data_IF_857966133428
#
_entry.id   IF_857966133428
#
_cell.length_a   1.000
_cell.length_b   1.000
_cell.length_c   1.000
_cell.angle_alpha   90.00
_cell.angle_beta   90.00
_cell.angle_gamma   90.00
#
_symmetry.space_group_name_H-M   'P 1'
#
loop_
_entity.id
_entity.type
_entity.pdbx_description
1 polymer ?
#
# COMPACT_ATOMS: atom_id res chain seq x y z
N UNK A 1 -13.81 18.42 2.16
CA UNK A 1 -12.46 19.75 2.09
C UNK A 1 -11.14 19.12 2.68
N UNK A 2 -10.77 18.56 3.77
CA UNK A 2 -9.37 17.73 3.52
C UNK A 2 -9.42 16.64 2.59
N UNK A 3 -10.68 15.75 2.14
CA UNK A 3 -10.24 15.17 1.13
C UNK A 3 -10.07 15.53 -0.31
N UNK A 4 -10.41 17.09 -0.25
CA UNK A 4 -9.61 17.53 -1.75
C UNK A 4 -8.37 18.29 -1.37
N UNK A 5 -8.02 18.30 -0.54
CA UNK A 5 -6.51 18.98 -0.33
C UNK A 5 -5.58 17.46 -0.69
N UNK A 6 -6.25 16.01 -0.21
CA UNK A 6 -5.38 15.14 -0.65
C UNK A 6 -5.68 14.26 -1.92
N UNK A 7 -6.63 14.28 -2.52
CA UNK A 7 -6.84 14.16 -3.98
C UNK A 7 -5.70 14.92 -4.95
N UNK A 8 -5.65 16.56 -4.56
CA UNK A 8 -5.19 17.20 -5.26
C UNK A 8 -3.91 17.36 -5.10
N UNK A 9 -2.83 16.72 -3.77
CA UNK A 9 -1.84 16.58 -3.43
C UNK A 9 -1.34 15.05 -4.65
N UNK A 10 -2.11 13.99 -4.30
CA UNK A 10 -2.08 12.58 -5.18
C UNK A 10 -1.49 13.41 -6.92
N UNK A 11 -2.64 14.51 -7.01
CA UNK A 11 -2.40 14.64 -8.38
C UNK A 11 -1.03 15.25 -8.97
N UNK A 12 -0.72 16.01 -7.67
CA UNK A 12 0.77 16.79 -8.16
C UNK A 12 1.89 15.66 -7.86
N UNK A 13 1.93 14.65 -6.90
CA UNK A 13 2.98 13.83 -7.11
C UNK A 13 2.85 13.18 -8.14
N UNK A 14 1.76 12.48 -8.55
CA UNK A 14 1.45 11.79 -10.13
C UNK A 14 2.34 12.56 -11.17
N UNK A 15 1.77 13.62 -10.85
CA UNK A 15 3.05 14.60 -12.34
C UNK A 15 4.34 14.80 -12.22
N UNK A 16 4.67 14.96 -10.67
CA UNK A 16 6.16 15.07 -10.35
C UNK A 16 7.04 13.59 -9.87
N UNK A 17 6.40 12.73 -10.30
CA UNK A 17 6.51 11.12 -9.98
C UNK A 17 7.92 11.06 -10.49
N UNK A 18 9.51 10.06 -9.22
CA UNK A 18 10.37 10.36 -10.23
C UNK A 18 10.13 9.27 -11.13
N UNK A 19 11.18 9.15 -12.45
CA UNK A 19 10.45 8.17 -12.82
C UNK A 19 11.06 6.61 -12.49
N UNK A 20 12.02 6.57 -11.84
CA UNK A 20 12.42 5.53 -11.36
C UNK A 20 11.18 4.70 -10.11
N UNK A 21 10.47 5.14 -10.27
CA UNK A 21 9.16 4.71 -9.46
C UNK A 21 8.36 3.87 -10.46
N UNK A 22 8.64 3.46 -11.52
CA UNK A 22 8.03 2.53 -13.20
C UNK A 22 8.82 1.71 -13.39
N UNK A 23 10.39 2.81 -13.74
CA UNK A 23 11.34 1.53 -14.26
C UNK A 23 12.51 1.13 -13.45
N UNK A 24 12.83 1.97 -12.20
CA UNK A 24 13.43 1.06 -11.79
C UNK A 24 12.67 -0.35 -10.47
N UNK A 25 13.81 -1.46 -11.50
CA UNK A 25 13.44 -2.83 -10.54
C UNK A 25 14.69 -3.31 -9.85
N UNK A 26 15.96 -2.52 -10.02
CA UNK A 26 17.17 -2.94 -9.30
C UNK A 26 17.78 -1.97 -7.99
N UNK A 27 18.84 -2.33 -7.34
CA UNK A 27 19.20 -2.26 -6.32
C UNK A 27 19.83 -0.80 -5.95
N UNK A 28 19.43 0.08 -4.65
CA UNK A 28 19.76 0.39 -3.66
C UNK A 28 19.58 -0.60 -2.04
N UNK A 29 19.94 -1.68 -1.89
CA UNK A 29 19.87 -2.25 -0.50
C UNK A 29 20.65 -1.87 0.20
N UNK A 30 21.47 -0.47 0.27
CA UNK A 30 22.63 -0.55 1.50
C UNK A 30 21.66 0.39 2.65
N UNK A 31 20.80 0.74 2.90
CA UNK A 31 19.75 2.16 3.26
C UNK A 31 18.86 1.24 4.41
N UNK A 32 18.45 -0.10 3.82
CA UNK A 32 16.95 -0.41 3.93
C UNK A 32 16.97 -1.79 4.84
N UNK A 33 15.79 -1.40 6.24
CA UNK A 33 14.78 -2.59 7.23
C UNK A 33 13.94 -3.31 6.10
N UNK A 34 13.90 -4.50 5.35
CA UNK A 34 13.29 -4.95 4.72
C UNK A 34 11.42 -5.11 5.35
N UNK A 35 12.00 -4.93 7.28
CA UNK A 35 10.29 -5.63 7.43
C UNK A 35 9.82 -3.84 7.71
N UNK A 36 10.25 -2.82 7.85
CA UNK A 36 10.02 -1.82 7.73
C UNK A 36 9.92 -0.71 6.63
N UNK A 37 9.87 -1.52 5.37
CA UNK A 37 9.12 -1.43 4.41
C UNK A 37 8.58 -0.20 3.99
N UNK A 38 7.19 -0.50 3.64
CA UNK A 38 6.10 0.66 3.64
C UNK A 38 5.92 1.40 4.49
N UNK A 39 6.52 1.07 5.79
CA UNK A 39 6.17 1.68 7.32
C UNK A 39 6.82 3.34 6.94
N UNK A 40 8.23 2.89 6.48
CA UNK A 40 9.17 4.16 6.38
C UNK A 40 8.95 4.82 4.95
N UNK A 41 8.38 4.79 4.18
CA UNK A 41 7.52 5.11 3.23
C UNK A 41 6.63 6.02 3.71
N UNK A 42 5.69 5.48 4.26
CA UNK A 42 4.45 6.29 4.67
C UNK A 42 4.83 7.38 5.08
N UNK A 43 5.51 6.98 6.63
CA UNK A 43 6.15 7.98 7.44
C UNK A 43 6.92 9.56 6.40
N UNK A 44 7.82 9.53 5.97
CA UNK A 44 8.27 10.33 5.02
C UNK A 44 7.41 10.81 4.01
N UNK A 45 6.37 9.85 3.17
CA UNK A 45 5.55 10.46 2.75
C UNK A 45 4.40 11.50 3.12
N UNK A 46 4.31 11.04 4.38
CA UNK A 46 2.95 11.98 5.43
C UNK A 46 3.81 13.50 5.51
N UNK A 47 5.14 13.09 5.95
CA UNK A 47 6.03 14.42 6.31
C UNK A 47 5.76 14.87 5.31
N UNK A 48 6.30 15.11 3.78
CA UNK A 48 6.02 16.02 2.41
C UNK A 48 4.65 16.02 2.34
N UNK A 49 3.41 15.41 2.63
CA UNK A 49 2.32 15.70 2.43
C UNK A 49 1.61 16.98 3.42
N UNK A 50 2.01 16.86 4.56
CA UNK A 50 1.91 17.81 5.91
C UNK A 50 2.93 19.21 5.37
N UNK A 51 4.00 19.12 4.83
CA UNK A 51 4.61 20.40 4.37
C UNK A 51 4.04 20.52 2.77
N UNK A 52 2.77 20.07 1.77
CA UNK A 52 2.89 20.32 0.81
C UNK A 52 3.54 20.17 -0.08
N UNK A 53 4.78 19.41 -0.14
CA UNK A 53 5.72 19.27 -0.66
C UNK A 53 5.94 18.08 -1.93
N UNK A 54 5.24 18.36 -2.95
CA UNK A 54 5.02 17.37 -4.23
C UNK A 54 6.65 17.13 -5.02
N UNK A 55 7.76 17.97 -4.94
CA UNK A 55 8.70 18.04 -5.66
C UNK A 55 9.03 17.13 -5.81
N UNK A 56 9.43 16.77 -7.42
CA UNK A 56 10.48 15.59 -7.98
C UNK A 56 11.90 15.15 -6.98
N UNK A 57 12.64 16.00 -6.67
CA UNK A 57 13.62 16.16 -5.84
C UNK A 57 13.48 15.19 -4.77
N UNK A 58 12.25 15.68 -3.78
CA UNK A 58 12.19 15.56 -2.46
C UNK A 58 11.49 13.68 -2.37
N UNK A 59 10.21 13.48 -3.44
CA UNK A 59 10.31 12.58 -3.99
C UNK A 59 10.70 10.78 -4.19
N UNK A 60 11.92 11.66 -5.04
CA UNK A 60 13.39 10.83 -5.48
C UNK A 60 13.79 10.14 -4.00
N UNK A 61 13.63 10.90 -2.84
CA UNK A 61 14.58 10.82 -1.30
C UNK A 61 13.49 9.57 -1.03
N UNK A 62 12.58 9.62 -1.01
CA UNK A 62 11.31 8.82 -0.04
C UNK A 62 12.48 7.34 -0.35
N UNK A 63 12.39 6.48 0.74
CA UNK A 63 12.68 4.73 0.92
C UNK A 63 11.88 4.17 0.00
N UNK A 64 12.04 3.56 -0.71
CA UNK A 64 11.42 2.99 -1.72
C UNK A 64 12.27 1.34 -1.83
N UNK A 65 11.40 0.64 -1.73
CA UNK A 65 12.12 -0.70 -2.03
C UNK A 65 11.56 -1.29 -3.58
N UNK A 66 12.30 -0.70 -4.38
CA UNK A 66 12.10 -0.87 -5.51
C UNK A 66 12.35 -2.29 -6.37
N UNK A 67 13.75 -2.75 -5.66
CA UNK A 67 13.87 -4.57 -5.65
C UNK A 67 13.10 -5.11 -5.32
N UNK A 68 12.07 -5.08 -4.50
CA UNK A 68 10.81 -6.07 -3.61
C UNK A 68 9.92 -5.41 -3.81
N UNK A 69 9.30 -5.16 -4.64
CA UNK A 69 8.30 -4.61 -5.23
C UNK A 69 7.03 -5.22 -4.33
N UNK A 70 7.32 -6.52 -3.85
CA UNK A 70 6.21 -7.53 -2.70
C UNK A 70 6.55 -6.82 -1.48
N UNK A 71 7.45 -5.63 -0.84
CA UNK A 71 7.76 -5.05 0.07
C UNK A 71 6.77 -4.07 0.27
N UNK A 72 6.29 -3.14 -0.80
CA UNK A 72 6.02 -1.88 -0.72
C UNK A 72 6.23 -0.77 -1.78
N UNK A 73 5.82 -1.29 -3.25
CA UNK A 73 6.14 -0.26 -4.32
C UNK A 73 5.66 1.17 -3.96
N UNK A 74 6.43 1.76 -4.55
CA UNK A 74 6.05 3.30 -4.33
C UNK A 74 4.51 3.64 -4.79
N UNK A 75 4.22 2.84 -5.81
CA UNK A 75 2.58 3.60 -6.26
C UNK A 75 1.70 2.99 -5.80
N UNK A 76 2.12 1.11 -5.26
CA UNK A 76 1.07 0.51 -4.60
C UNK A 76 1.21 1.30 -2.91
N UNK A 77 2.01 1.97 -2.61
CA UNK A 77 2.11 3.01 -1.08
C UNK A 77 0.66 3.63 -1.11
N UNK A 78 1.26 4.69 -2.39
CA UNK A 78 0.58 5.53 -2.68
C UNK A 78 -1.11 5.44 -2.73
N UNK A 79 -1.25 4.22 -3.55
CA UNK A 79 -3.07 3.76 -3.58
C UNK A 79 -3.51 3.33 -2.24
N UNK A 80 -2.64 2.64 -1.75
CA UNK A 80 -3.02 2.36 -0.21
C UNK A 80 -3.11 3.34 0.99
N UNK A 81 -2.49 4.54 0.68
CA UNK A 81 -2.16 5.87 1.36
C UNK A 81 -3.80 6.37 1.03
N UNK A 82 -4.02 6.78 0.20
CA UNK A 82 -5.73 7.14 -0.39
C UNK A 82 -6.87 6.94 -0.05
N UNK A 83 -6.20 5.42 -0.49
CA UNK A 83 -7.72 4.34 0.09
C UNK A 83 -7.97 4.29 1.50
N UNK A 84 -7.03 4.25 2.15
CA UNK A 84 -6.92 4.37 3.82
C UNK A 84 -6.98 6.09 4.59
N UNK A 85 -6.90 7.00 3.88
CA UNK A 85 -7.18 7.98 4.10
C UNK A 85 -8.82 8.51 4.28
N UNK A 86 -9.58 8.27 2.43
CA UNK A 86 -10.51 8.20 2.34
C UNK A 86 -11.95 7.31 3.50
N UNK A 87 -10.87 6.15 3.67
CA UNK A 87 -11.94 5.20 4.33
C UNK A 87 -11.50 5.72 6.10
N UNK A 88 -11.09 6.13 6.64
CA UNK A 88 -10.70 6.70 7.93
C UNK A 88 -9.91 5.63 8.77
N UNK A 89 -8.90 4.83 7.56
CA UNK A 89 -7.88 3.49 8.38
C UNK A 89 -6.92 4.38 8.54
N UNK A 90 -5.78 3.45 8.97
CA UNK A 90 -4.17 3.63 9.17
C UNK A 90 -3.68 2.93 7.85
N UNK A 91 -2.98 3.78 7.20
CA UNK A 91 -2.49 3.37 5.91
C UNK A 91 -1.56 2.09 5.72
N UNK A 92 -0.81 2.26 7.11
CA UNK A 92 0.35 0.72 7.10
C UNK A 92 -0.63 -0.49 7.60
N UNK A 93 -2.27 -0.24 7.43
CA UNK A 93 -2.80 -1.56 7.47
C UNK A 93 -3.66 -1.75 5.98
N UNK A 94 -3.51 -0.84 5.31
CA UNK A 94 -4.16 -1.00 4.05
C UNK A 94 -3.69 -1.81 3.11
N UNK A 95 -3.17 -2.91 2.43
CA UNK A 95 -3.16 -4.02 1.50
C UNK A 95 -3.42 -4.01 0.26
N UNK A 96 -3.10 -3.42 -0.97
CA UNK A 96 -3.62 -3.73 -2.23
C UNK A 96 -3.65 -5.01 -2.84
N UNK A 97 -4.10 -5.78 -3.50
CA UNK A 97 -4.09 -7.15 -4.00
C UNK A 97 -4.67 -7.14 -5.46
N UNK A 98 -4.02 -7.81 -6.34
CA UNK A 98 -4.65 -8.37 -7.68
C UNK A 98 -6.00 -8.59 -8.22
N UNK A 99 -6.54 -9.28 -7.08
CA UNK A 99 -8.44 -9.66 -7.03
C UNK A 99 -8.94 -9.16 -5.57
N UNK A 100 -10.23 -9.50 -6.17
CA UNK A 100 -11.16 -9.69 -4.40
C UNK A 100 -11.24 -10.75 -4.07
N UNK A 101 -10.81 -11.99 -4.16
CA UNK A 101 -10.49 -13.00 -3.74
C UNK A 101 -9.05 -13.25 -2.66
N UNK A 102 -7.76 -12.89 -3.63
CA UNK A 102 -6.57 -12.45 -2.92
C UNK A 102 -6.23 -12.31 -1.71
N UNK A 103 -7.24 -11.28 -0.94
CA UNK A 103 -6.82 -11.10 0.30
C UNK A 103 -7.66 -11.89 0.84
N UNK A 104 -8.79 -12.12 0.99
CA UNK A 104 -9.28 -13.57 1.76
C UNK A 104 -8.38 -14.65 1.75
N UNK A 105 -7.57 -15.07 0.89
CA UNK A 105 -6.82 -15.82 0.77
C UNK A 105 -5.46 -15.79 1.31
N UNK A 106 -4.99 -14.75 1.57
CA UNK A 106 -3.86 -14.52 2.29
C UNK A 106 -3.70 -14.47 3.94
N UNK A 107 -5.09 -13.68 4.29
CA UNK A 107 -5.47 -13.61 5.52
C UNK A 107 -6.08 -15.38 6.01
N UNK A 108 -6.56 -16.31 5.47
CA UNK A 108 -6.45 -17.56 5.90
C UNK A 108 -5.34 -18.84 5.47
N UNK A 109 -4.37 -18.37 4.41
CA UNK A 109 -2.73 -18.51 4.70
C UNK A 109 -2.07 -18.29 6.17
N UNK A 110 -2.43 -16.92 6.25
CA UNK A 110 -1.37 -16.33 7.28
C UNK A 110 -1.92 -17.33 8.83
N UNK A 111 -3.27 -17.50 8.85
CA UNK A 111 -3.81 -18.04 10.14
C UNK A 111 -3.28 -19.07 9.66
N UNK A 112 -3.61 -20.05 8.96
CA UNK A 112 -3.18 -21.40 8.83
C UNK A 112 -1.30 -21.68 9.34
N UNK A 113 -0.65 -20.93 9.15
CA UNK A 113 1.03 -20.74 9.66
C UNK A 113 0.71 -20.27 10.75
N UNK A 114 0.01 -19.51 11.27
CA UNK A 114 0.02 -19.39 12.84
C UNK A 114 -0.81 -20.42 13.56
N UNK A 115 -1.31 -21.44 12.98
CA UNK A 115 -2.06 -21.90 13.99
C UNK A 115 -3.38 -21.73 14.55
N UNK A 116 -3.63 -20.56 14.14
CA UNK A 116 -4.93 -19.95 14.47
C UNK A 116 -5.98 -20.71 13.32
N UNK A 117 -7.15 -21.11 14.30
CA UNK A 117 -8.88 -21.47 13.92
C UNK A 117 -9.42 -20.07 13.61
N UNK A 118 -9.66 -20.75 12.08
CA UNK A 118 -10.48 -19.40 11.19
C UNK A 118 -11.63 -19.70 11.06
N UNK A 119 -12.88 -18.63 10.85
CA UNK A 119 -14.26 -18.99 10.92
C UNK A 119 -14.68 -17.61 9.81
N UNK A 120 -15.46 -17.78 9.36
CA UNK A 120 -15.76 -17.24 7.83
C UNK A 120 -17.36 -17.23 8.08
N UNK A 121 -17.82 -15.48 8.15
CA UNK A 121 -19.08 -15.37 8.50
C UNK A 121 -19.47 -14.46 7.66
N UNK A 122 -20.25 -14.78 6.43
CA UNK A 122 -20.98 -14.33 5.40
C UNK A 122 -22.63 -13.63 5.58
N UNK A 123 -23.29 -12.60 5.61
CA UNK A 123 -24.13 -12.42 5.59
C UNK A 123 -24.93 -11.98 4.67
N UNK A 124 -24.72 -12.20 3.48
CA UNK A 124 -25.53 -12.22 2.60
C UNK A 124 -25.92 -14.11 2.04
N UNK A 125 -26.69 -13.98 0.34
CA UNK A 125 -26.50 -15.26 0.14
C UNK A 125 -25.30 -15.56 -0.32
N UNK A 126 -24.84 -17.16 -0.42
CA UNK A 126 -23.75 -18.29 -0.68
C UNK A 126 -23.26 -17.23 -2.70
N UNK A 127 -22.27 -17.31 -2.61
CA UNK A 127 -22.15 -17.60 -3.84
C UNK A 127 -22.27 -18.69 -4.63
N UNK A 128 -23.15 -18.57 -5.65
CA UNK A 128 -23.61 -19.75 -7.08
C UNK A 128 -22.49 -20.81 -6.97
N UNK A 129 -20.94 -20.56 -7.07
CA UNK A 129 -19.98 -20.68 -6.90
C UNK A 129 -18.78 -21.73 -5.47
N UNK A 130 -19.91 -21.23 -4.77
CA UNK A 130 -19.68 -21.69 -3.64
C UNK A 130 -20.19 -23.25 -3.04
N UNK A 131 -19.43 -24.09 -3.08
CA UNK A 131 -20.01 -25.72 -2.53
C UNK A 131 -19.65 -25.76 -1.01
N UNK A 132 -20.79 -26.12 -0.69
CA UNK A 132 -21.02 -26.19 1.06
C UNK A 132 -20.76 -27.65 1.46
N UNK A 133 -20.27 -28.54 0.31
CA UNK A 133 -20.50 -30.39 0.52
C UNK A 133 -18.89 -30.96 0.33
#
# INVERSE_FOLDING_TARGET
MKDNKMLNYIEDVLENMPIGWLSLTTHRLDIYDENLAKIKFLEQFEALFNDNNSNSSALSELPTAYDYIRLGHPLSCLLEWAIANLNNLKPKNVISFSSKTIPILAILRKNLLDNKRTQIIYTGELPDFFDVE
#
